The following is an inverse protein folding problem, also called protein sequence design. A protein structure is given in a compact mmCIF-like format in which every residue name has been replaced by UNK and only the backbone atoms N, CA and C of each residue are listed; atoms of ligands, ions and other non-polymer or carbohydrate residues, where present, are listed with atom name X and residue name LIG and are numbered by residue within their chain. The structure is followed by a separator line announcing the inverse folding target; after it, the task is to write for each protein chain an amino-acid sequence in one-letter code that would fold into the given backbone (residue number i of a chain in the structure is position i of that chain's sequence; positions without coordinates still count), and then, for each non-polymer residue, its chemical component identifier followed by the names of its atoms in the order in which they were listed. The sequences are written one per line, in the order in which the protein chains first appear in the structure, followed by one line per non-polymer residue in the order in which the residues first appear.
data_IF_471461735172
#
_entry.id   IF_471461735172
#
_cell.length_a   1.000
_cell.length_b   1.000
_cell.length_c   1.000
_cell.angle_alpha   90.00
_cell.angle_beta   90.00
_cell.angle_gamma   90.00
#
_symmetry.space_group_name_H-M   'P 1'
#
loop_
_entity.id
_entity.type
_entity.pdbx_description
1 polymer ?
#
# COMPACT_ATOMS: atom_id res chain seq x y z
N UNK A 1 8.33 -28.83 -13.37
CA UNK A 1 8.20 -27.96 -12.84
C UNK A 1 8.84 -28.05 -11.56
N UNK A 2 9.74 -27.31 -10.97
CA UNK A 2 10.23 -27.34 -9.64
C UNK A 2 9.21 -27.25 -8.89
N UNK A 3 9.14 -28.14 -7.65
CA UNK A 3 7.79 -27.83 -6.33
C UNK A 3 8.23 -27.08 -5.53
N UNK A 4 9.29 -26.23 -5.51
CA UNK A 4 9.48 -25.00 -5.12
C UNK A 4 8.44 -23.67 -5.62
N UNK A 5 9.13 -23.80 -7.01
CA UNK A 5 8.15 -22.29 -7.63
C UNK A 5 6.35 -22.48 -7.43
N UNK A 6 6.26 -23.88 -7.87
CA UNK A 6 4.54 -24.36 -7.69
C UNK A 6 4.29 -23.66 -6.32
N UNK A 7 5.07 -24.22 -5.01
CA UNK A 7 4.54 -23.77 -3.99
C UNK A 7 4.46 -22.16 -3.76
N UNK A 8 5.42 -21.38 -4.11
CA UNK A 8 5.82 -20.08 -4.60
C UNK A 8 4.47 -19.38 -4.97
N UNK A 9 4.05 -19.82 -6.03
CA UNK A 9 3.05 -19.15 -7.41
C UNK A 9 1.97 -19.60 -6.71
N UNK A 10 1.30 -20.69 -5.77
CA UNK A 10 0.64 -21.08 -5.05
C UNK A 10 0.19 -19.78 -3.96
N UNK A 11 1.37 -19.86 -3.57
CA UNK A 11 1.31 -18.88 -2.17
C UNK A 11 1.19 -17.45 -2.46
N UNK A 12 1.93 -16.63 -3.54
CA UNK A 12 1.53 -15.51 -4.05
C UNK A 12 -0.04 -15.58 -4.60
N UNK A 13 -0.51 -16.25 -5.01
CA UNK A 13 -1.78 -16.41 -5.98
C UNK A 13 -2.86 -16.14 -4.91
N UNK A 14 -2.79 -17.05 -3.31
CA UNK A 14 -3.41 -17.03 -2.40
C UNK A 14 -3.51 -15.52 -1.51
N UNK A 15 -2.28 -15.24 -1.77
CA UNK A 15 -2.14 -14.13 -1.35
C UNK A 15 -2.75 -12.62 -1.66
N UNK A 16 -2.38 -12.74 -3.14
CA UNK A 16 -2.86 -11.84 -4.18
C UNK A 16 -4.30 -11.87 -3.90
N UNK A 17 -5.10 -12.69 -3.80
CA UNK A 17 -6.33 -12.58 -3.07
C UNK A 17 -6.69 -12.17 -1.92
N UNK A 18 -6.27 -12.31 -0.84
CA UNK A 18 -6.25 -11.07 0.12
C UNK A 18 -5.70 -9.26 0.31
N UNK A 19 -4.99 -9.59 -0.77
CA UNK A 19 -4.30 -8.43 -1.23
C UNK A 19 -5.42 -7.30 -1.66
N UNK A 20 -5.95 -8.12 -3.01
CA UNK A 20 -7.06 -7.50 -3.44
C UNK A 20 -8.41 -6.68 -2.36
N UNK A 21 -8.21 -7.81 -1.47
CA UNK A 21 -9.59 -7.19 -0.83
C UNK A 21 -8.83 -6.11 0.09
N UNK A 22 -7.56 -6.16 0.76
CA UNK A 22 -7.09 -5.02 1.28
C UNK A 22 -7.14 -3.48 0.28
N UNK A 23 -6.81 -4.20 -0.88
CA UNK A 23 -6.65 -2.89 -1.97
C UNK A 23 -8.66 -2.45 -2.03
N UNK A 24 -9.53 -3.39 -1.94
CA UNK A 24 -10.82 -2.53 -2.35
C UNK A 24 -11.06 -1.94 -1.02
N UNK A 25 -10.93 -2.30 0.18
CA UNK A 25 -10.98 -2.09 1.46
C UNK A 25 -10.68 -0.55 1.69
N UNK A 26 -9.05 -0.48 1.62
CA UNK A 26 -8.95 1.10 1.62
C UNK A 26 -9.48 2.10 0.27
N UNK A 27 -9.16 1.48 -0.84
CA UNK A 27 -10.31 2.70 -1.61
C UNK A 27 -11.31 2.90 -1.50
N UNK A 28 -12.19 2.12 -0.51
CA UNK A 28 -13.90 2.39 0.48
C UNK A 28 -13.69 3.74 1.07
N UNK A 29 -12.18 3.26 2.03
CA UNK A 29 -12.07 4.04 3.16
C UNK A 29 -11.57 5.51 2.24
N UNK A 30 -11.29 5.88 1.75
CA UNK A 30 -10.49 6.59 0.76
C UNK A 30 -11.73 7.44 0.25
N UNK A 31 -12.78 7.07 -0.06
CA UNK A 31 -13.95 7.60 -0.59
C UNK A 31 -14.70 8.04 0.59
N UNK A 32 -14.85 7.23 1.58
CA UNK A 32 -15.42 7.83 3.59
C UNK A 32 -14.75 8.89 3.76
N UNK A 33 -13.35 8.85 3.70
CA UNK A 33 -12.71 9.80 4.62
C UNK A 33 -12.77 11.06 3.52
N UNK A 34 -12.94 11.26 2.15
CA UNK A 34 -13.47 12.39 1.32
C UNK A 34 -14.68 12.83 1.48
N UNK A 35 -15.53 11.91 1.81
CA UNK A 35 -16.89 12.05 2.19
C UNK A 35 -17.02 13.27 3.44
N UNK A 36 -16.30 12.57 4.70
CA UNK A 36 -16.28 13.55 6.02
C UNK A 36 -15.37 15.01 5.38
N UNK A 37 -14.12 14.50 5.07
CA UNK A 37 -13.26 15.89 4.85
C UNK A 37 -14.38 17.04 4.26
N UNK A 38 -14.62 16.64 2.99
CA UNK A 38 -15.95 17.55 2.42
C UNK A 38 -16.68 18.01 3.57
N UNK A 39 -17.56 17.43 4.29
CA UNK A 39 -18.53 17.63 4.93
C UNK A 39 -17.97 18.68 6.48
N UNK A 40 -17.03 18.77 6.89
CA UNK A 40 -16.23 19.43 7.98
C UNK A 40 -15.60 20.63 7.06
N UNK A 41 -15.21 20.38 5.89
CA UNK A 41 -14.94 21.91 5.33
C UNK A 41 -15.99 22.40 5.15
N UNK A 42 -17.50 22.53 4.83
CA UNK A 42 -18.24 22.97 4.58
C UNK A 42 -18.99 23.42 5.85
N UNK A 43 -18.47 22.82 7.36
CA UNK A 43 -19.01 23.31 8.66
C UNK A 43 -18.01 24.76 8.71
N UNK A 44 -17.19 24.01 9.03
CA UNK A 44 -15.82 25.25 9.11
C UNK A 44 -15.75 26.12 8.39
N UNK A 45 -15.92 26.10 6.90
CA UNK A 45 -15.82 26.71 5.71
C UNK A 45 -14.21 27.51 5.31
N UNK A 46 -13.61 26.06 5.76
CA UNK A 46 -12.60 25.92 5.35
C UNK A 46 -11.66 24.83 4.48
N UNK A 47 -11.10 25.14 4.02
CA UNK A 47 -10.33 24.10 2.65
C UNK A 47 -9.51 23.23 3.46
N UNK A 48 -10.82 21.87 2.31
CA UNK A 48 -10.25 20.38 2.64
C UNK A 48 -8.64 20.13 2.35
N UNK A 49 -7.96 19.66 3.43
CA UNK A 49 -6.84 18.74 3.42
C UNK A 49 -7.06 17.48 2.65
N UNK A 50 -6.79 17.30 1.51
CA UNK A 50 -6.65 16.08 1.09
C UNK A 50 -5.87 15.32 0.89
N UNK A 51 -4.59 15.49 1.76
CA UNK A 51 -3.45 14.79 1.50
C UNK A 51 -3.63 13.39 1.74
N UNK A 52 -4.52 12.99 3.08
CA UNK A 52 -4.40 11.68 3.48
C UNK A 52 -5.47 10.97 2.72
N UNK A 53 -6.25 11.74 2.24
CA UNK A 53 -7.47 10.71 1.27
C UNK A 53 -6.60 10.24 0.06
N UNK A 54 -5.81 11.78 -0.68
CA UNK A 54 -5.37 11.44 -1.80
C UNK A 54 -4.38 9.96 -2.01
N UNK A 55 -3.85 9.88 -0.82
CA UNK A 55 -2.85 8.69 -0.55
C UNK A 55 -3.35 7.82 -0.23
N UNK A 56 -4.36 7.56 0.72
CA UNK A 56 -5.21 6.29 1.10
C UNK A 56 -5.60 5.71 -0.11
N UNK A 57 -6.00 6.71 -1.04
CA UNK A 57 -6.70 6.11 -2.71
C UNK A 57 -5.30 5.51 -3.28
N UNK A 58 -4.04 6.51 -3.77
CA UNK A 58 -3.02 5.78 -3.85
C UNK A 58 -2.78 4.52 -3.69
N UNK A 59 -2.44 4.70 -2.22
CA UNK A 59 -2.18 3.29 -1.93
C UNK A 59 -2.80 1.98 -2.36
N UNK A 60 -4.54 2.41 -1.69
CA UNK A 60 -5.21 1.61 -2.43
C UNK A 60 -5.30 0.35 -3.69
N UNK A 61 -5.28 1.23 -4.28
CA UNK A 61 -5.37 1.35 -6.15
C UNK A 61 -3.85 0.61 -6.16
N UNK A 62 -2.76 1.06 -5.55
CA UNK A 62 -1.74 -0.07 -5.99
C UNK A 62 -1.72 -0.96 -5.32
N UNK A 63 -2.00 -1.12 -4.41
CA UNK A 63 -2.60 -2.46 -3.26
C UNK A 63 -3.38 -3.61 -4.17
N UNK A 64 -4.13 -2.66 -4.57
CA UNK A 64 -5.34 -3.50 -5.83
C UNK A 64 -4.21 -4.54 -7.04
N UNK A 65 -3.54 -3.68 -7.86
CA UNK A 65 -2.97 -3.82 -9.25
C UNK A 65 -2.02 -5.09 -8.33
N UNK A 66 -1.12 -4.16 -7.56
CA UNK A 66 -0.26 -5.70 -6.81
C UNK A 66 -0.55 -6.28 -6.72
N UNK A 67 -2.35 -6.82 -6.30
CA UNK A 67 -2.61 -8.08 -5.33
C UNK A 67 -3.39 -9.04 -7.43
N UNK A 68 -3.68 -8.24 -7.77
CA UNK A 68 -4.32 -8.32 -9.26
C UNK A 68 -3.07 -9.35 -10.34
N UNK A 69 -1.98 -8.41 -10.08
CA UNK A 69 -0.95 -8.92 -10.99
C UNK A 69 -0.11 -10.42 -9.81
N UNK A 70 0.12 -10.49 -8.53
CA UNK A 70 0.46 -11.68 -8.06
C UNK A 70 -1.44 -12.89 -8.35
N UNK A 71 -1.68 -12.68 -8.32
CA UNK A 71 -3.25 -13.53 -8.44
C UNK A 71 -2.84 -14.79 -10.16
N UNK A 72 -2.40 -13.36 -11.08
CA UNK A 72 -2.19 -14.00 -11.93
C UNK A 72 -0.92 -14.56 -12.56
N UNK A 73 -0.02 -14.07 -11.00
CA UNK A 73 1.66 -14.76 -11.27
C UNK A 73 2.29 -13.83 -12.58
N UNK A 74 2.10 -12.71 -12.62
CA UNK A 74 2.66 -11.79 -13.75
C UNK A 74 4.22 -11.44 -13.02
N UNK A 75 5.22 -11.47 -13.74
CA UNK A 75 6.44 -10.89 -13.57
C UNK A 75 6.54 -9.47 -13.23
N UNK A 76 6.15 -8.70 -14.12
CA UNK A 76 5.99 -7.38 -14.24
C UNK A 76 5.33 -6.27 -12.98
N UNK A 77 4.65 -7.37 -11.53
CA UNK A 77 4.27 -7.03 -10.17
C UNK A 77 4.81 -6.34 -9.62
N UNK A 78 6.21 -6.55 -9.89
CA UNK A 78 7.34 -6.16 -9.15
C UNK A 78 7.28 -4.97 -9.32
N UNK A 79 7.16 -3.97 -10.40
CA UNK A 79 7.22 -2.29 -10.68
C UNK A 79 5.98 -1.94 -10.13
N UNK A 80 5.30 -2.62 -9.95
CA UNK A 80 4.11 -2.30 -9.06
C UNK A 80 4.31 -1.93 -7.80
N UNK A 81 5.28 -3.42 -7.25
CA UNK A 81 5.29 -3.35 -5.86
C UNK A 81 6.26 -2.04 -5.11
N UNK A 82 6.95 -1.87 -6.16
CA UNK A 82 7.99 -0.81 -5.75
C UNK A 82 7.76 0.18 -5.80
N UNK A 83 6.41 0.95 -6.65
CA UNK A 83 5.59 1.62 -6.75
C UNK A 83 5.05 2.26 -5.65
N UNK A 84 4.52 1.21 -4.93
CA UNK A 84 3.82 0.91 -3.80
C UNK A 84 4.84 1.42 -2.54
N UNK A 85 5.87 0.70 -2.73
CA UNK A 85 6.76 0.82 -1.29
C UNK A 85 6.89 2.33 -1.44
N UNK A 86 7.51 2.99 -2.85
CA UNK A 86 7.80 4.35 -3.04
C UNK A 86 6.96 5.43 -2.48
N UNK A 87 5.52 5.26 -2.86
CA UNK A 87 4.40 5.73 -2.21
C UNK A 87 4.14 5.99 -0.89
N UNK A 88 4.72 4.86 -0.31
CA UNK A 88 4.66 4.53 0.94
C UNK A 88 5.70 5.14 2.16
N UNK A 89 6.56 5.32 1.35
CA UNK A 89 8.19 6.30 2.03
C UNK A 89 7.84 7.94 1.71
N UNK A 90 7.25 8.31 0.57
CA UNK A 90 6.82 9.59 0.46
C UNK A 90 5.84 10.16 1.26
N UNK A 91 5.02 9.06 1.75
CA UNK A 91 3.66 9.71 3.20
C UNK A 91 4.37 9.80 4.35
N UNK A 92 5.47 8.65 4.33
CA UNK A 92 5.75 8.43 6.15
C UNK A 92 6.99 9.91 5.90
N UNK A 93 7.48 10.34 5.22
CA UNK A 93 8.57 11.55 5.42
C UNK A 93 7.63 12.87 5.70
N UNK A 94 6.40 12.59 4.69
CA UNK A 94 5.52 13.88 4.79
C UNK A 94 4.52 14.30 6.19
N UNK A 95 4.40 12.69 6.68
CA UNK A 95 3.89 12.68 8.18
C UNK A 95 4.53 12.79 9.37
N UNK A 96 6.01 12.63 9.00
CA UNK A 96 7.09 12.75 9.60
C UNK A 96 7.31 14.29 9.88
N UNK A 97 7.69 14.97 8.70
CA UNK A 97 7.96 16.42 8.68
C UNK A 97 6.60 17.09 9.07
N UNK A 98 5.39 16.57 9.20
CA UNK A 98 3.90 17.73 9.46
C UNK A 98 4.31 17.50 11.41
N UNK A 99 4.80 15.96 11.74
CA UNK A 99 5.15 15.91 13.01
C UNK A 99 5.67 16.45 14.33
N UNK A 100 7.14 16.37 13.28
CA UNK A 100 8.23 17.21 13.81
C UNK A 100 7.94 19.14 14.28
N UNK A 101 6.65 19.37 12.97
CA UNK A 101 6.14 20.85 12.98
C UNK A 101 5.18 21.30 13.96
N UNK A 102 4.41 19.80 14.38
CA UNK A 102 3.32 20.26 15.21
C UNK A 102 3.42 20.90 16.68
N UNK A 103 2.86 21.88 16.75
CA UNK A 103 2.77 22.64 18.48
C UNK A 103 2.31 22.55 19.45
N UNK A 104 1.42 21.17 19.45
CA UNK A 104 0.51 21.06 20.25
C UNK A 104 0.63 19.18 20.40
N UNK A 105 0.25 18.66 21.51
CA UNK A 105 0.46 17.09 21.66
C UNK A 105 -0.56 16.18 20.76
N UNK A 106 -1.89 17.24 20.10
CA UNK A 106 -3.25 16.92 19.72
C UNK A 106 -2.87 16.50 18.09
N UNK A 107 -2.05 17.86 17.75
CA UNK A 107 -1.56 17.54 16.38
C UNK A 107 -0.95 16.29 16.10
N UNK A 108 0.26 16.08 17.22
CA UNK A 108 1.19 15.23 17.04
C UNK A 108 0.64 13.90 17.03
N UNK A 109 -0.51 13.71 18.19
CA UNK A 109 -1.63 12.44 17.71
C UNK A 109 -1.97 12.26 16.04
N UNK A 110 -2.58 13.31 15.09
CA UNK A 110 -3.26 13.41 14.31
C UNK A 110 -1.91 12.58 13.37
N UNK A 111 -0.38 13.50 13.47
CA UNK A 111 0.62 13.22 12.28
C UNK A 111 1.49 12.09 12.57
N UNK A 112 1.34 11.10 13.76
CA UNK A 112 1.56 9.76 14.21
C UNK A 112 1.58 9.07 13.18
N UNK A 113 2.48 7.90 12.63
CA UNK A 113 2.01 7.10 11.70
C UNK A 113 1.32 5.57 12.22
N UNK A 114 0.06 5.15 11.67
CA UNK A 114 -0.38 4.50 12.23
C UNK A 114 0.17 2.83 11.94
N UNK A 115 0.41 2.17 13.24
CA UNK A 115 0.63 0.77 12.87
C UNK A 115 0.32 0.23 12.55
N UNK A 116 -1.20 0.18 11.58
CA UNK A 116 -1.59 -0.37 10.11
C UNK A 116 -1.15 -0.80 9.32
N UNK A 117 -0.29 1.36 8.94
CA UNK A 117 0.44 1.71 7.45
C UNK A 117 1.71 1.04 7.82
N UNK A 118 1.94 0.85 8.90
CA UNK A 118 3.48 0.97 8.57
C UNK A 118 3.62 -1.01 8.50
N UNK A 119 2.68 -1.66 9.15
CA UNK A 119 2.58 -2.70 8.52
C UNK A 119 2.34 -3.46 7.29
N UNK A 120 1.26 -2.85 6.67
CA UNK A 120 1.04 -3.19 5.36
C UNK A 120 2.66 -2.16 4.61
N UNK A 121 3.39 -1.49 5.03
CA UNK A 121 4.63 -1.14 4.28
C UNK A 121 5.70 -2.66 4.55
N UNK A 122 5.57 -2.70 5.76
CA UNK A 122 6.58 -3.85 5.67
C UNK A 122 6.19 -4.81 4.90
N UNK A 123 4.48 -5.52 4.77
CA UNK A 123 4.45 -6.57 4.35
C UNK A 123 4.82 -6.08 2.60
N UNK A 124 4.62 -5.07 2.26
CA UNK A 124 4.95 -4.71 0.87
C UNK A 124 5.99 -5.04 0.33
N UNK A 125 6.99 -4.53 1.05
CA UNK A 125 8.68 -5.00 1.46
C UNK A 125 8.61 -6.68 1.88
N UNK A 126 8.13 -7.79 2.13
CA UNK A 126 8.55 -9.06 2.61
C UNK A 126 7.96 -9.51 1.16
N UNK A 127 6.65 -8.95 0.61
CA UNK A 127 6.35 -9.56 -0.72
C UNK A 127 6.62 -9.73 -1.93
N UNK A 128 7.43 -8.26 -1.99
CA UNK A 128 8.62 -8.06 -3.11
C UNK A 128 9.63 -8.43 -3.19
N UNK A 129 10.16 -9.06 -1.90
CA UNK A 129 11.01 -9.83 -1.78
C UNK A 129 11.24 -11.45 -2.48
N UNK A 130 9.93 -11.92 -1.69
CA UNK A 130 9.18 -13.23 -1.93
C UNK A 130 9.13 -13.32 -4.33
N UNK A 131 8.22 -12.27 -4.26
CA UNK A 131 8.63 -12.35 -5.79
C UNK A 131 10.00 -12.30 -6.38
N UNK A 132 10.72 -11.20 -6.06
CA UNK A 132 11.82 -11.16 -6.51
C UNK A 132 12.60 -12.54 -6.45
N UNK A 133 12.38 -13.42 -5.14
CA UNK A 133 13.20 -14.55 -5.33
C UNK A 133 12.53 -15.75 -6.26
N UNK A 134 10.82 -15.55 -6.57
CA UNK A 134 10.69 -16.67 -7.80
C UNK A 134 10.67 -16.34 -8.97
N UNK A 135 11.15 -14.62 -8.99
CA UNK A 135 11.48 -14.84 -10.42
C UNK A 135 12.68 -15.11 -10.77
N UNK A 136 13.99 -14.94 -9.73
CA UNK A 136 15.02 -15.75 -10.15
C UNK A 136 15.58 -16.45 -10.11
N UNK A 137 14.47 -17.90 -9.21
CA UNK A 137 14.43 -19.24 -9.57
C UNK A 137 13.95 -19.63 -10.55
N UNK A 138 12.93 -18.83 -11.06
CA UNK A 138 12.33 -19.34 -12.84
C UNK A 138 13.71 -18.75 -13.54
N UNK A 139 14.15 -18.18 -13.71
CA UNK A 139 15.45 -17.61 -14.50
C UNK A 139 16.74 -18.80 -14.60
N UNK A 140 16.37 -18.92 -13.59
CA UNK A 140 17.89 -20.17 -12.93
C UNK A 140 17.50 -21.27 -13.40
N UNK A 141 16.31 -21.62 -13.55
CA UNK A 141 16.01 -23.59 -13.84
C UNK A 141 15.64 -23.02 -15.76
N UNK A 142 15.13 -21.58 -16.19
CA UNK A 142 15.13 -21.92 -17.39
C UNK A 142 16.41 -21.65 -18.31
N UNK A 143 17.48 -21.46 -17.76
CA UNK A 143 18.84 -21.27 -18.19
C UNK A 143 19.44 -22.64 -18.43
#
# INVERSE_FOLDING_TARGET
MNLLLLILENFLRVFGLFWIVGGIFALKKARESQFIDTCIAQIEQKKADYFITNFIFIGGFLTLLSGIGLLINNDGVIIILLILIVSQLIYFKMKNRKFLRAESQEEKEEYAINSSTYNAFLTSIYITIIVTIKIIIRITISL
#
